data_IF_388698100358
#
_entry.id   IF_388698100358
#
_cell.length_a   1.000
_cell.length_b   1.000
_cell.length_c   1.000
_cell.angle_alpha   90.00
_cell.angle_beta   90.00
_cell.angle_gamma   90.00
#
_symmetry.space_group_name_H-M   'P 1'
#
loop_
_entity.id
_entity.type
_entity.pdbx_description
1 polymer ?
#
# COMPACT_ATOMS: atom_id res chain seq x y z
N UNK A 1 24.65 7.48 27.34
CA UNK A 1 23.91 8.26 26.37
C UNK A 1 25.15 8.20 25.32
N UNK A 2 25.24 6.84 24.84
CA UNK A 2 24.11 6.34 23.40
C UNK A 2 25.17 6.37 22.03
N UNK A 3 25.62 5.15 21.82
CA UNK A 3 26.71 4.74 20.89
C UNK A 3 25.83 4.58 19.99
N UNK A 4 25.98 4.77 18.51
CA UNK A 4 25.61 4.36 17.41
C UNK A 4 26.70 4.36 16.45
N UNK A 5 26.09 3.80 15.35
CA UNK A 5 26.93 2.62 13.83
C UNK A 5 27.37 1.68 14.22
N UNK A 6 27.31 -0.03 13.84
CA UNK A 6 27.39 -0.21 12.62
C UNK A 6 26.66 -1.03 11.94
N UNK A 7 25.67 -1.27 10.84
CA UNK A 7 25.42 -2.19 10.25
C UNK A 7 26.09 -2.76 9.16
N UNK A 8 26.89 -4.07 9.58
CA UNK A 8 27.44 -4.72 9.13
C UNK A 8 26.65 -5.76 8.38
N UNK A 9 26.56 -5.91 6.84
CA UNK A 9 25.67 -6.74 5.76
C UNK A 9 27.15 -8.07 5.07
N UNK A 10 27.13 -8.95 5.56
CA UNK A 10 27.60 -9.98 4.51
C UNK A 10 27.74 -11.01 5.62
N UNK A 11 28.25 -11.95 4.86
CA UNK A 11 27.61 -12.93 3.72
C UNK A 11 26.98 -14.36 3.56
N UNK A 12 26.09 -14.51 2.68
CA UNK A 12 26.22 -16.03 1.85
C UNK A 12 27.38 -17.34 2.31
N UNK A 13 27.07 -18.40 2.59
CA UNK A 13 26.51 -19.39 1.62
C UNK A 13 25.65 -20.72 2.16
N UNK A 14 24.62 -20.95 1.29
CA UNK A 14 24.62 -22.82 1.10
C UNK A 14 24.59 -23.99 1.96
N UNK A 15 23.71 -24.77 2.19
CA UNK A 15 23.56 -26.00 1.13
C UNK A 15 22.24 -26.65 1.95
N UNK A 16 21.11 -27.32 1.12
CA UNK A 16 20.66 -28.05 0.90
C UNK A 16 20.19 -29.21 2.07
N UNK A 17 18.68 -29.46 2.01
CA UNK A 17 18.27 -31.15 1.97
C UNK A 17 18.14 -32.25 2.47
N UNK A 18 16.77 -32.03 3.50
CA UNK A 18 15.99 -33.54 3.35
C UNK A 18 14.92 -33.27 4.42
N UNK A 19 13.99 -34.03 4.39
CA UNK A 19 12.89 -34.48 5.17
C UNK A 19 13.01 -35.93 5.59
N UNK A 20 12.43 -36.44 6.94
CA UNK A 20 11.03 -36.50 6.81
C UNK A 20 10.44 -36.47 8.33
N UNK A 21 9.02 -36.54 8.54
CA UNK A 21 8.26 -36.52 9.86
C UNK A 21 8.45 -38.30 10.58
N UNK A 22 8.47 -37.73 12.11
CA UNK A 22 7.15 -38.08 12.47
C UNK A 22 5.99 -37.90 13.46
N UNK A 23 5.01 -38.23 13.70
CA UNK A 23 3.84 -38.63 14.66
C UNK A 23 3.99 -37.63 15.96
N UNK A 24 2.73 -37.37 16.52
CA UNK A 24 2.11 -38.17 17.62
C UNK A 24 0.68 -37.05 17.92
N UNK A 25 -0.25 -38.06 17.37
CA UNK A 25 -1.65 -38.56 18.26
C UNK A 25 -2.29 -37.22 19.02
N UNK A 26 -3.06 -37.35 18.04
CA UNK A 26 -5.22 -37.37 19.17
C UNK A 26 -5.64 -36.12 20.34
N UNK A 27 -6.67 -35.56 19.91
CA UNK A 27 -8.24 -35.64 20.28
C UNK A 27 -9.29 -35.42 19.65
N UNK A 28 -9.77 -36.57 19.55
CA UNK A 28 -11.41 -36.24 18.56
C UNK A 28 -12.17 -36.67 19.32
N UNK A 29 -13.09 -35.97 19.18
CA UNK A 29 -14.79 -35.84 19.32
C UNK A 29 -15.40 -34.93 19.33
N UNK A 30 -16.47 -34.78 17.80
CA UNK A 30 -17.44 -34.79 17.44
C UNK A 30 -17.95 -35.16 16.19
N UNK A 31 -18.02 -36.31 15.84
CA UNK A 31 -19.16 -36.13 14.43
C UNK A 31 -20.16 -37.50 14.65
N UNK A 32 -21.12 -36.84 14.87
CA UNK A 32 -22.55 -37.65 15.14
C UNK A 32 -22.68 -38.26 13.52
N UNK A 33 -22.89 -39.64 13.73
CA UNK A 33 -23.27 -40.51 12.41
C UNK A 33 -24.68 -40.03 11.53
N UNK A 34 -24.08 -39.84 9.96
CA UNK A 34 -25.33 -40.63 9.31
C UNK A 34 -25.58 -41.88 8.68
N UNK A 35 -27.02 -42.04 9.77
CA UNK A 35 -27.12 -43.64 8.28
C UNK A 35 -27.92 -43.67 7.70
N UNK A 36 -27.85 -44.12 6.70
CA UNK A 36 -28.12 -44.28 5.06
C UNK A 36 -29.37 -44.90 5.50
N UNK A 37 -30.48 -44.33 4.39
CA UNK A 37 -31.66 -44.65 4.14
C UNK A 37 -32.29 -44.24 2.62
N UNK A 38 -32.04 -44.95 1.63
CA UNK A 38 -33.14 -44.12 0.80
C UNK A 38 -33.63 -45.02 0.45
N UNK A 39 -35.26 -45.28 -0.36
CA UNK A 39 -35.32 -44.47 -1.52
C UNK A 39 -36.72 -43.48 -1.58
N UNK A 40 -36.93 -42.34 -1.69
CA UNK A 40 -38.08 -42.45 -2.40
C UNK A 40 -38.29 -40.73 -3.20
N UNK A 41 -38.68 -40.61 -4.66
CA UNK A 41 -38.98 -39.59 -5.44
C UNK A 41 -39.99 -38.55 -4.72
N UNK A 42 -39.37 -37.20 -5.00
CA UNK A 42 -40.23 -35.61 -5.07
C UNK A 42 -39.28 -34.29 -5.41
N UNK A 43 -39.55 -33.82 -6.41
CA UNK A 43 -39.71 -32.21 -6.66
C UNK A 43 -38.42 -31.23 -6.20
N UNK A 44 -37.80 -31.06 -6.56
CA UNK A 44 -37.07 -29.31 -6.59
C UNK A 44 -37.35 -28.71 -5.74
N UNK A 45 -35.99 -28.52 -5.07
CA UNK A 45 -35.84 -26.69 -5.58
C UNK A 45 -34.17 -26.84 -5.46
N UNK A 46 -33.77 -26.41 -6.19
CA UNK A 46 -32.10 -25.92 -6.07
C UNK A 46 -32.10 -25.46 -4.93
N UNK A 47 -31.26 -25.24 -3.98
CA UNK A 47 -30.73 -24.19 -2.99
C UNK A 47 -29.48 -23.58 -4.21
N UNK A 48 -30.11 -21.97 -4.30
CA UNK A 48 -28.75 -21.20 -4.92
C UNK A 48 -27.68 -20.84 -3.92
N UNK A 49 -26.49 -21.28 -4.14
CA UNK A 49 -25.19 -20.36 -3.17
C UNK A 49 -25.91 -19.46 -3.33
N UNK A 50 -25.16 -19.05 -2.37
CA UNK A 50 -25.78 -17.49 -1.41
C UNK A 50 -24.82 -16.51 -2.58
N UNK A 51 -25.45 -16.02 -3.15
CA UNK A 51 -24.64 -14.83 -3.74
C UNK A 51 -24.08 -13.91 -3.04
N UNK A 52 -22.56 -13.60 -2.39
CA UNK A 52 -22.19 -13.07 -2.01
C UNK A 52 -22.81 -11.41 -2.87
N UNK A 53 -23.05 -10.65 -1.37
CA UNK A 53 -23.37 -9.16 -1.57
C UNK A 53 -22.23 -8.36 -2.61
N UNK A 54 -22.26 -8.59 -2.99
CA UNK A 54 -21.31 -7.83 -4.13
C UNK A 54 -21.45 -6.48 -4.40
N UNK A 55 -21.06 -5.82 -4.16
CA UNK A 55 -21.40 -4.19 -4.53
C UNK A 55 -21.22 -4.29 -6.56
N UNK A 56 -22.17 -3.95 -7.11
CA UNK A 56 -21.89 -3.38 -8.52
C UNK A 56 -20.89 -1.79 -8.32
N UNK A 57 -20.40 -2.14 -9.48
CA UNK A 57 -18.99 -1.26 -9.73
C UNK A 57 -19.99 0.25 -9.47
N UNK A 58 -21.28 0.30 -10.26
CA UNK A 58 -21.85 1.56 -9.91
C UNK A 58 -22.38 1.62 -8.60
N UNK A 59 -22.77 0.79 -7.70
CA UNK A 59 -23.00 1.10 -6.42
C UNK A 59 -21.95 1.50 -5.28
N UNK A 60 -20.75 1.14 -5.42
CA UNK A 60 -19.39 1.15 -4.69
C UNK A 60 -18.88 3.00 -5.17
N UNK A 61 -19.34 3.61 -6.57
CA UNK A 61 -19.11 4.81 -6.95
C UNK A 61 -20.47 5.73 -6.16
N UNK A 62 -21.45 5.33 -6.25
CA UNK A 62 -22.59 6.03 -5.69
C UNK A 62 -22.55 6.13 -4.47
N UNK A 63 -22.04 5.01 -3.36
CA UNK A 63 -21.15 5.11 -1.85
C UNK A 63 -20.12 6.14 -1.86
N UNK A 64 -19.36 5.97 -2.28
CA UNK A 64 -18.31 6.41 -2.59
C UNK A 64 -18.69 8.20 -2.05
N UNK A 65 -18.74 8.64 -3.41
CA UNK A 65 -19.41 9.90 -3.79
C UNK A 65 -20.73 10.38 -2.28
N UNK A 66 -21.55 9.46 -1.95
CA UNK A 66 -22.18 10.00 -0.50
C UNK A 66 -21.36 10.29 0.14
N UNK A 67 -20.37 9.63 0.81
CA UNK A 67 -19.41 9.56 1.61
C UNK A 67 -18.70 10.82 2.20
N UNK A 68 -18.07 10.87 0.51
CA UNK A 68 -17.49 12.51 -0.08
C UNK A 68 -18.32 13.99 -0.33
N UNK A 69 -19.48 13.74 0.17
CA UNK A 69 -20.54 14.52 -0.08
C UNK A 69 -21.12 14.68 1.69
N UNK A 70 -20.87 13.60 2.47
CA UNK A 70 -20.88 14.08 3.85
C UNK A 70 -20.39 14.26 4.28
N UNK A 71 -18.40 14.07 3.78
CA UNK A 71 -17.15 15.09 4.45
C UNK A 71 -17.39 16.47 4.24
N UNK A 72 -17.52 16.95 2.65
CA UNK A 72 -17.48 17.84 2.74
C UNK A 72 -18.70 18.91 3.23
N UNK A 73 -19.89 18.42 3.38
CA UNK A 73 -20.70 19.06 4.89
C UNK A 73 -20.03 18.59 5.79
N UNK A 74 -18.79 18.44 6.58
CA UNK A 74 -18.21 18.38 7.33
C UNK A 74 -18.54 17.32 8.24
N UNK A 75 -19.36 16.35 8.10
CA UNK A 75 -19.07 15.15 8.77
C UNK A 75 -18.24 14.42 8.83
N UNK A 76 -17.82 13.77 10.21
CA UNK A 76 -16.24 12.83 10.26
C UNK A 76 -16.51 11.54 9.41
N UNK A 77 -15.68 10.88 8.69
CA UNK A 77 -15.69 9.92 7.90
C UNK A 77 -16.63 8.81 8.80
N UNK A 78 -16.17 8.39 9.78
CA UNK A 78 -16.67 7.40 11.00
C UNK A 78 -18.18 7.63 10.81
N UNK A 79 -18.50 8.52 10.64
CA UNK A 79 -20.14 8.86 11.10
C UNK A 79 -20.60 8.70 9.77
N UNK A 80 -19.79 9.45 8.46
CA UNK A 80 -20.06 8.73 7.28
C UNK A 80 -20.65 7.78 6.41
N UNK A 81 -19.17 6.79 7.03
CA UNK A 81 -19.09 5.54 6.70
C UNK A 81 -20.57 4.68 7.60
N UNK A 82 -20.91 5.03 8.81
CA UNK A 82 -22.07 4.04 9.63
C UNK A 82 -23.37 4.42 8.89
N UNK A 83 -23.65 6.22 8.67
CA UNK A 83 -24.47 6.18 7.73
C UNK A 83 -24.97 5.50 6.48
N UNK A 84 -23.83 5.52 5.27
CA UNK A 84 -23.99 4.87 4.35
C UNK A 84 -24.32 3.16 4.57
N UNK A 85 -23.52 2.53 5.25
CA UNK A 85 -23.94 1.22 5.83
C UNK A 85 -22.68 0.43 5.54
N UNK A 86 -21.30 1.02 5.46
CA UNK A 86 -20.23 0.64 4.92
C UNK A 86 -19.06 0.51 6.18
N UNK A 87 -18.07 -0.17 5.93
CA UNK A 87 -16.89 -0.38 6.93
C UNK A 87 -15.76 0.96 6.48
N UNK A 88 -15.23 1.49 7.13
CA UNK A 88 -13.87 2.95 7.33
C UNK A 88 -12.30 2.31 6.19
N UNK A 89 -12.83 0.69 6.26
CA UNK A 89 -11.54 0.02 5.40
C UNK A 89 -12.29 -0.33 3.97
N UNK A 90 -13.62 -0.70 3.60
CA UNK A 90 -14.04 -0.57 2.67
C UNK A 90 -13.80 0.36 2.05
N UNK A 91 -14.09 2.02 2.66
CA UNK A 91 -14.10 3.02 1.83
C UNK A 91 -12.22 3.05 1.14
N UNK A 92 -11.36 3.37 2.27
CA UNK A 92 -10.18 3.04 1.65
C UNK A 92 -9.93 2.48 0.63
N UNK A 93 -10.88 0.84 0.96
CA UNK A 93 -10.27 -0.10 -0.43
C UNK A 93 -10.93 0.30 -1.94
N UNK A 94 -11.83 1.02 -1.72
CA UNK A 94 -12.60 1.01 -2.64
C UNK A 94 -11.82 2.63 -3.46
N UNK A 95 -11.71 3.26 -2.58
CA UNK A 95 -10.84 4.82 -2.82
C UNK A 95 -9.72 4.40 -3.20
N UNK A 96 -8.96 3.54 -2.69
CA UNK A 96 -7.22 3.11 -3.47
C UNK A 96 -7.65 2.44 -4.64
N UNK A 97 -9.16 1.58 -5.21
CA UNK A 97 -8.88 1.29 -6.36
C UNK A 97 -9.26 2.10 -7.45
N UNK A 98 -10.62 3.12 -6.95
CA UNK A 98 -10.57 3.84 -8.08
C UNK A 98 -9.46 4.56 -8.46
N UNK A 99 -8.71 5.28 -7.15
CA UNK A 99 -7.77 5.67 -8.02
C UNK A 99 -6.73 5.35 -8.31
N UNK A 100 -6.34 3.79 -8.39
CA UNK A 100 -5.66 3.24 -9.41
C UNK A 100 -6.35 2.93 -10.38
N UNK A 101 -7.69 2.72 -10.58
CA UNK A 101 -8.07 3.01 -11.49
C UNK A 101 -8.14 4.20 -12.19
N UNK A 102 -8.04 5.14 -12.23
CA UNK A 102 -8.12 6.46 -12.48
C UNK A 102 -6.49 6.95 -13.18
N UNK A 103 -5.54 6.52 -12.19
CA UNK A 103 -4.02 6.10 -12.69
C UNK A 103 -4.22 5.20 -13.79
N UNK A 104 -4.99 4.42 -14.22
CA UNK A 104 -4.98 3.51 -15.38
C UNK A 104 -5.68 3.72 -16.09
N UNK A 105 -6.98 4.37 -15.95
CA UNK A 105 -8.12 5.03 -17.17
C UNK A 105 -7.80 6.21 -17.39
N UNK A 106 -7.36 7.25 -17.20
CA UNK A 106 -6.17 8.29 -17.70
C UNK A 106 -5.43 7.46 -17.59
N UNK A 107 -5.25 7.13 -19.07
CA UNK A 107 -4.17 6.94 -19.53
C UNK A 107 -2.62 7.76 -19.12
N UNK A 108 -2.07 7.30 -19.17
CA UNK A 108 -0.90 8.07 -19.41
C UNK A 108 -0.87 8.69 -20.72
N UNK A 109 -1.03 10.02 -20.44
CA UNK A 109 -0.76 11.12 -21.65
C UNK A 109 0.40 10.50 -21.54
N UNK A 110 1.20 9.91 -22.79
CA UNK A 110 2.61 9.48 -22.93
C UNK A 110 3.56 10.97 -22.65
N UNK A 111 3.54 11.67 -21.43
CA UNK A 111 4.72 12.19 -21.17
C UNK A 111 5.43 11.16 -20.99
N UNK A 112 6.56 11.05 -22.09
CA UNK A 112 7.43 9.92 -22.25
C UNK A 112 7.61 9.78 -20.69
N UNK A 113 8.01 8.50 -20.04
CA UNK A 113 8.82 8.58 -18.41
C UNK A 113 9.88 8.68 -18.48
N UNK A 114 10.60 8.98 -19.97
CA UNK A 114 12.12 9.28 -19.71
C UNK A 114 12.24 11.08 -19.82
N UNK A 115 11.18 11.90 -20.47
CA UNK A 115 11.52 13.02 -20.46
C UNK A 115 11.03 13.64 -19.10
N UNK A 116 10.36 13.15 -18.06
CA UNK A 116 9.91 13.28 -16.44
C UNK A 116 11.34 12.55 -15.87
N UNK A 117 12.21 11.74 -16.05
CA UNK A 117 13.37 11.61 -15.65
C UNK A 117 14.29 12.11 -15.98
N UNK A 118 14.66 12.46 -17.45
CA UNK A 118 15.49 13.27 -17.95
C UNK A 118 15.68 14.51 -16.69
N UNK A 119 14.54 15.21 -16.96
CA UNK A 119 14.00 16.32 -16.30
C UNK A 119 14.56 15.97 -14.52
N UNK A 120 14.43 15.52 -13.99
CA UNK A 120 14.19 15.16 -12.69
C UNK A 120 15.98 14.47 -12.47
N UNK A 121 16.76 14.25 -13.53
CA UNK A 121 18.64 14.11 -13.90
C UNK A 121 19.08 15.34 -13.63
N UNK A 122 18.28 15.75 -14.43
CA UNK A 122 18.97 17.70 -14.50
C UNK A 122 19.04 18.44 -13.68
N UNK A 123 17.86 18.44 -12.93
CA UNK A 123 17.66 19.04 -11.25
C UNK A 123 18.50 18.26 -10.47
N UNK A 124 19.09 16.94 -10.27
CA UNK A 124 19.87 16.58 -9.46
C UNK A 124 21.12 17.53 -9.56
N UNK A 125 21.51 17.03 -10.92
CA UNK A 125 23.17 17.75 -11.54
C UNK A 125 23.03 19.11 -11.28
N UNK A 126 22.15 19.73 -11.79
CA UNK A 126 21.98 21.40 -11.04
C UNK A 126 21.99 21.65 -10.02
N UNK A 127 21.51 21.06 -8.83
CA UNK A 127 21.38 20.79 -7.38
C UNK A 127 22.69 20.34 -6.53
N UNK A 128 23.64 19.83 -7.20
CA UNK A 128 24.80 19.85 -7.01
C UNK A 128 26.10 20.60 -7.33
N UNK A 129 25.75 21.11 -8.46
CA UNK A 129 26.34 22.76 -9.05
C UNK A 129 26.15 23.64 -8.32
N UNK A 130 24.87 24.21 -7.83
CA UNK A 130 24.54 24.96 -6.89
C UNK A 130 25.70 24.65 -5.86
N UNK A 131 25.25 23.30 -5.27
CA UNK A 131 26.21 23.53 -3.79
C UNK A 131 27.47 23.74 -3.87
N UNK A 132 28.33 23.10 -4.99
CA UNK A 132 29.86 23.15 -5.33
C UNK A 132 29.68 25.07 -5.12
N UNK A 133 29.26 25.54 -6.01
CA UNK A 133 29.62 26.98 -6.29
C UNK A 133 29.00 27.72 -5.00
N UNK A 134 28.12 27.26 -4.11
CA UNK A 134 27.90 27.94 -2.72
C UNK A 134 29.00 27.57 -1.73
N UNK A 135 29.70 26.05 -1.59
CA UNK A 135 30.68 25.90 -1.01
C UNK A 135 31.90 25.93 -1.19
N UNK A 136 32.31 26.71 -2.57
CA UNK A 136 33.31 27.53 -3.11
C UNK A 136 33.17 29.02 -2.52
N UNK A 137 32.03 30.13 -2.71
CA UNK A 137 32.23 31.19 -2.16
C UNK A 137 32.20 30.90 -0.91
N UNK A 138 31.57 29.99 0.07
CA UNK A 138 31.79 30.03 1.19
C UNK A 138 33.06 29.98 1.75
N UNK A 139 34.22 29.34 1.09
CA UNK A 139 35.25 28.64 1.04
C UNK A 139 35.89 30.22 1.16
N UNK A 140 35.53 31.01 -0.30
CA UNK A 140 36.53 32.22 -0.14
C UNK A 140 36.10 33.27 0.76
N UNK A 141 34.79 33.67 1.28
CA UNK A 141 34.36 34.47 2.23
C UNK A 141 34.38 34.02 3.27
N UNK A 142 34.71 33.15 3.76
CA UNK A 142 35.44 32.59 4.93
C UNK A 142 37.10 32.48 4.70
N UNK A 143 37.69 32.77 3.92
CA UNK A 143 39.03 32.78 3.85
C UNK A 143 39.34 34.49 4.01
N UNK A 144 38.58 35.13 3.42
CA UNK A 144 38.82 36.91 3.23
C UNK A 144 38.12 36.79 5.04
N UNK A 145 37.02 36.69 5.03
CA UNK A 145 37.06 36.61 6.52
C UNK A 145 38.00 36.57 8.31
N UNK A 146 38.51 35.26 8.08
CA UNK A 146 39.98 34.85 8.54
C UNK A 146 41.14 35.86 7.99
N UNK A 147 41.42 36.12 6.94
CA UNK A 147 42.45 37.12 6.52
C UNK A 147 42.26 38.51 7.32
N UNK A 148 40.84 39.08 7.29
CA UNK A 148 40.56 40.11 8.00
C UNK A 148 40.45 40.20 9.34
N UNK A 149 40.74 39.41 10.37
CA UNK A 149 40.35 38.91 11.52
C UNK A 149 41.40 38.60 11.99
N UNK A 150 42.95 38.32 11.22
CA UNK A 150 44.40 37.82 11.39
C UNK A 150 44.20 36.48 12.04
N UNK A 151 43.34 35.61 11.86
CA UNK A 151 43.08 34.22 11.76
C UNK A 151 43.66 33.66 10.73
N UNK A 152 44.73 33.52 10.54
CA UNK A 152 45.38 31.98 9.54
C UNK A 152 45.20 31.15 10.29
#
# INVERSE_FOLDING_TARGET
>A
MADEENIELSTVSATAESAPAPSVAKKAASRRKKASVEPVRATSKAASPTRSKRHSDEDKLEKLGQIDAQLANGVTLKDAVKIVGISDQTYYQWKKAVKSEDTIRKAPVPVPFTDDLAEFIQLEEENQRLRKLLAEKLRTENAELRRRLGLK
#
